data_IF_097303946079
#
_entry.id   IF_097303946079
#
_cell.length_a   1.000
_cell.length_b   1.000
_cell.length_c   1.000
_cell.angle_alpha   90.00
_cell.angle_beta   90.00
_cell.angle_gamma   90.00
#
_symmetry.space_group_name_H-M   'P 1'
#
loop_
_entity.id
_entity.type
_entity.pdbx_description
1 polymer ?
#
# COMPACT_ATOMS: atom_id res chain seq x y z
N UNK A 1 -41.52 22.37 3.08
CA UNK A 1 -41.01 21.15 1.66
C UNK A 1 -39.67 22.22 1.69
N UNK A 2 -38.16 21.88 2.33
CA UNK A 2 -36.99 22.61 2.44
C UNK A 2 -36.28 22.25 1.11
N UNK A 3 -36.15 23.06 0.48
CA UNK A 3 -34.97 23.00 -1.00
C UNK A 3 -33.94 22.61 -0.52
N UNK A 4 -33.25 21.26 -1.35
CA UNK A 4 -31.65 21.16 -1.14
C UNK A 4 -30.72 22.11 -1.52
N UNK A 5 -29.89 22.29 -0.55
CA UNK A 5 -28.65 23.14 -1.27
C UNK A 5 -28.59 22.70 -2.39
N UNK A 6 -28.22 23.75 -3.66
CA UNK A 6 -28.03 23.50 -4.99
C UNK A 6 -25.93 23.87 -4.44
N UNK A 7 -25.02 22.64 -5.14
CA UNK A 7 -23.83 22.40 -4.45
C UNK A 7 -23.64 22.48 -5.76
N UNK A 8 -22.69 23.83 -6.34
CA UNK A 8 -21.92 23.68 -7.47
C UNK A 8 -20.67 22.70 -7.51
N UNK A 9 -20.77 21.30 -7.34
CA UNK A 9 -19.46 21.01 -7.39
C UNK A 9 -18.64 20.67 -8.92
N UNK A 10 -17.81 21.40 -9.42
CA UNK A 10 -17.22 21.58 -10.35
C UNK A 10 -16.67 20.43 -11.15
N UNK A 11 -17.21 19.83 -12.60
CA UNK A 11 -17.19 18.63 -13.46
C UNK A 11 -15.77 18.01 -12.98
N UNK A 12 -14.30 18.72 -13.28
CA UNK A 12 -13.34 18.33 -13.35
C UNK A 12 -12.64 18.11 -11.38
N UNK A 13 -13.47 18.34 -10.56
CA UNK A 13 -13.80 17.91 -9.33
C UNK A 13 -14.17 16.30 -9.05
N UNK A 14 -15.14 16.34 -10.08
CA UNK A 14 -16.17 14.89 -9.46
C UNK A 14 -15.41 13.59 -10.64
N UNK A 15 -14.42 14.10 -10.85
CA UNK A 15 -13.70 12.78 -12.00
C UNK A 15 -12.23 12.46 -11.70
N UNK A 16 -11.35 12.94 -10.09
CA UNK A 16 -10.53 11.94 -10.28
C UNK A 16 -10.04 11.51 -9.20
N UNK A 17 -10.79 11.19 -8.14
CA UNK A 17 -10.61 10.09 -7.05
C UNK A 17 -10.14 8.80 -7.26
N UNK A 18 -8.75 8.45 -6.31
CA UNK A 18 -8.25 7.28 -6.83
C UNK A 18 -9.24 6.45 -6.38
N UNK A 19 -9.54 5.21 -7.07
CA UNK A 19 -10.88 4.35 -6.21
C UNK A 19 -10.65 3.30 -5.14
N UNK A 20 -11.10 2.51 -4.24
CA UNK A 20 -10.51 1.58 -3.21
C UNK A 20 -11.60 0.84 -3.44
N UNK A 21 -11.42 -0.31 -3.78
CA UNK A 21 -11.81 -1.30 -4.55
C UNK A 21 -11.52 -2.58 -2.96
N UNK A 22 -11.04 -2.34 -1.64
CA UNK A 22 -11.16 -2.75 -0.64
C UNK A 22 -9.49 -3.91 -0.52
N UNK A 23 -8.82 -3.00 -1.17
CA UNK A 23 -7.57 -3.81 -1.26
C UNK A 23 -6.54 -2.51 -1.11
N UNK A 24 -5.06 -2.71 -0.64
CA UNK A 24 -3.93 -1.81 -0.15
C UNK A 24 -4.60 -0.94 0.79
N UNK A 25 -3.36 -0.02 1.44
CA UNK A 25 -3.13 0.77 2.69
C UNK A 25 -5.22 1.49 2.71
N UNK A 26 -5.78 1.49 3.55
CA UNK A 26 -7.17 2.51 3.83
C UNK A 26 -6.64 3.76 4.79
N UNK A 27 -5.72 3.56 5.55
CA UNK A 27 -4.75 5.16 5.90
C UNK A 27 -4.61 5.82 4.89
N UNK A 28 -3.63 5.24 3.73
CA UNK A 28 -3.48 6.23 2.73
C UNK A 28 -4.38 6.60 2.00
N UNK A 29 -5.49 6.11 1.27
CA UNK A 29 -6.70 6.31 0.75
C UNK A 29 -7.86 7.66 1.26
N UNK A 30 -7.59 7.01 2.52
CA UNK A 30 -8.21 8.53 3.25
C UNK A 30 -7.25 9.27 3.42
N UNK A 31 -6.12 9.46 3.17
CA UNK A 31 -5.51 10.71 3.42
C UNK A 31 -5.26 11.00 2.51
N UNK A 32 -4.64 10.33 1.20
CA UNK A 32 -5.24 11.46 -0.61
C UNK A 32 -6.74 12.04 -0.53
N UNK A 33 -7.90 11.05 0.32
CA UNK A 33 -9.05 11.93 -0.38
C UNK A 33 -9.08 13.09 0.40
N UNK A 34 -9.16 13.01 1.78
CA UNK A 34 -8.85 14.47 2.17
C UNK A 34 -8.07 15.15 1.40
N UNK A 35 -6.76 14.99 1.28
CA UNK A 35 -5.65 16.00 0.52
C UNK A 35 -6.79 16.42 -0.82
N UNK A 36 -6.95 15.69 -1.44
CA UNK A 36 -7.89 15.90 -2.74
C UNK A 36 -9.23 16.70 -2.30
N UNK A 37 -9.93 16.47 -1.35
CA UNK A 37 -11.09 17.30 -1.19
C UNK A 37 -10.36 18.27 0.07
N UNK A 38 -9.40 19.04 -0.41
CA UNK A 38 -8.85 20.05 1.26
C UNK A 38 -9.95 21.36 0.84
N UNK A 39 -10.55 21.67 0.16
CA UNK A 39 -11.36 22.55 0.00
C UNK A 39 -12.75 22.33 0.38
N UNK A 40 -13.28 21.27 0.69
CA UNK A 40 -14.76 20.98 1.18
C UNK A 40 -14.18 20.06 2.82
N UNK A 41 -13.05 20.68 3.59
CA UNK A 41 -12.52 19.91 5.06
C UNK A 41 -14.18 20.98 5.77
N UNK A 42 -14.62 21.81 5.65
CA UNK A 42 -15.73 22.53 6.67
C UNK A 42 -17.33 22.42 6.17
N UNK A 43 -16.85 21.00 5.06
CA UNK A 43 -18.22 20.73 4.58
C UNK A 43 -18.24 19.36 4.25
N UNK A 44 -19.23 18.73 5.75
CA UNK A 44 -19.33 17.25 5.88
C UNK A 44 -20.21 16.63 5.30
N UNK A 45 -21.07 17.35 5.15
CA UNK A 45 -22.13 16.89 3.90
C UNK A 45 -21.93 16.33 2.38
N UNK A 46 -20.96 17.71 1.97
CA UNK A 46 -20.10 17.13 0.92
C UNK A 46 -19.23 16.24 0.48
N UNK A 47 -18.35 16.16 1.81
CA UNK A 47 -16.95 15.11 2.26
C UNK A 47 -17.85 13.81 2.13
N UNK A 48 -18.92 13.07 3.31
CA UNK A 48 -19.77 12.47 3.07
C UNK A 48 -19.88 12.09 1.31
N UNK A 49 -20.46 12.80 0.48
CA UNK A 49 -20.83 12.25 -0.62
C UNK A 49 -19.73 11.99 -1.66
N UNK A 50 -18.78 12.56 -1.79
CA UNK A 50 -17.60 12.53 -1.98
C UNK A 50 -16.71 11.15 -1.93
N UNK A 51 -16.66 10.81 -0.28
CA UNK A 51 -16.21 10.05 -0.09
C UNK A 51 -16.96 8.53 -0.65
N UNK A 52 -17.67 8.85 -1.08
CA UNK A 52 -18.67 7.55 -1.42
C UNK A 52 -18.18 7.20 -3.02
N UNK A 53 -17.93 8.46 -3.75
CA UNK A 53 -17.42 8.31 -5.06
C UNK A 53 -16.22 7.72 -5.20
N UNK A 54 -15.08 8.01 -4.02
CA UNK A 54 -13.81 7.04 -4.07
C UNK A 54 -13.70 5.75 -3.73
N UNK A 55 -14.94 4.75 -3.54
CA UNK A 55 -15.37 3.73 -3.37
C UNK A 55 -15.86 2.84 -4.61
N UNK A 56 -14.97 1.75 -4.55
CA UNK A 56 -15.57 0.84 -5.82
C UNK A 56 -15.72 -0.65 -5.40
N UNK A 57 -16.41 -1.82 -6.39
CA UNK A 57 -16.49 -3.25 -5.62
C UNK A 57 -16.70 -3.54 -4.72
N UNK A 58 -16.09 -4.51 -3.94
CA UNK A 58 -16.69 -4.52 -2.81
C UNK A 58 -16.71 -4.00 -1.41
N UNK A 59 -16.01 -2.90 -1.48
CA UNK A 59 -15.93 -1.60 -0.90
C UNK A 59 -17.16 -0.59 -0.91
N UNK A 60 -17.66 -0.36 -2.25
CA UNK A 60 -19.17 0.19 -2.39
C UNK A 60 -20.13 -0.43 -2.31
N UNK A 61 -19.80 -2.05 -2.17
CA UNK A 61 -21.24 -3.03 -1.60
C UNK A 61 -20.97 -3.09 -0.39
N UNK A 62 -20.16 -2.84 0.63
CA UNK A 62 -20.30 -3.19 1.96
C UNK A 62 -20.90 -1.26 2.42
N UNK A 63 -20.56 -0.32 1.75
CA UNK A 63 -21.55 1.04 1.78
C UNK A 63 -22.80 1.08 1.77
N UNK A 64 -23.28 0.31 0.75
CA UNK A 64 -24.86 0.12 0.33
C UNK A 64 -25.13 -0.89 1.68
N UNK A 65 -24.77 -1.62 2.08
CA UNK A 65 -25.19 -2.68 2.89
C UNK A 65 -25.16 -1.66 4.58
N UNK A 66 -24.70 -0.63 4.64
CA UNK A 66 -24.59 0.08 6.46
C UNK A 66 -26.00 0.67 6.30
N UNK A 67 -26.42 1.31 7.81
CA UNK A 67 -27.31 1.77 7.71
C UNK A 67 -27.60 3.25 7.42
N UNK A 68 -28.49 4.01 6.80
CA UNK A 68 -28.62 5.17 6.80
C UNK A 68 -27.89 6.16 7.11
N UNK A 69 -28.30 6.52 8.68
CA UNK A 69 -27.69 7.03 9.38
C UNK A 69 -26.14 6.90 9.64
N UNK A 70 -25.45 5.85 9.01
CA UNK A 70 -24.30 5.84 9.37
C UNK A 70 -23.71 6.00 8.21
N UNK A 71 -24.35 6.09 6.83
CA UNK A 71 -23.62 6.37 5.66
C UNK A 71 -23.77 8.05 5.25
N UNK A 72 -24.30 8.30 6.02
CA UNK A 72 -25.04 10.01 5.80
C UNK A 72 -23.55 10.88 6.78
N UNK A 73 -23.50 10.57 7.60
CA UNK A 73 -22.22 10.80 8.58
C UNK A 73 -20.88 10.31 8.40
N UNK A 74 -20.24 11.87 7.83
CA UNK A 74 -18.66 11.62 7.56
C UNK A 74 -18.11 11.05 8.48
N UNK A 75 -18.02 10.86 9.82
CA UNK A 75 -17.34 11.01 11.03
C UNK A 75 -17.21 9.45 10.67
N UNK A 76 -18.67 8.67 11.26
CA UNK A 76 -19.20 7.73 11.40
C UNK A 76 -18.68 6.88 10.00
N UNK A 77 -19.25 7.19 9.31
CA UNK A 77 -18.84 5.99 7.75
C UNK A 77 -16.95 6.19 7.88
N UNK A 78 -16.35 7.06 7.89
CA UNK A 78 -15.21 6.97 8.24
C UNK A 78 -14.28 6.07 9.06
N UNK A 79 -14.87 6.37 10.30
CA UNK A 79 -14.71 5.51 11.22
C UNK A 79 -14.88 3.63 11.26
N UNK A 80 -16.09 3.40 10.34
CA UNK A 80 -16.75 2.63 10.03
C UNK A 80 -15.29 1.63 8.97
N UNK A 81 -15.44 2.66 8.03
CA UNK A 81 -14.50 2.10 6.92
C UNK A 81 -13.25 1.71 7.58
N UNK A 82 -12.36 2.34 7.85
CA UNK A 82 -11.21 2.20 8.84
C UNK A 82 -11.44 0.83 9.55
N UNK A 83 -12.42 0.75 10.61
CA UNK A 83 -12.74 -0.45 11.18
C UNK A 83 -12.75 -1.28 10.36
N UNK A 84 -12.86 -1.56 9.42
CA UNK A 84 -13.20 -2.76 8.36
C UNK A 84 -12.00 -3.23 7.58
N UNK A 85 -10.94 -1.82 7.00
CA UNK A 85 -10.29 -2.19 6.21
C UNK A 85 -9.22 -2.09 6.55
N UNK A 86 -8.93 -1.33 8.02
CA UNK A 86 -7.39 -1.28 8.51
C UNK A 86 -6.53 -2.27 8.58
N UNK A 87 -7.18 -3.69 8.79
CA UNK A 87 -6.62 -5.05 8.68
C UNK A 87 -6.60 -5.58 7.16
N UNK A 88 -7.45 -5.23 6.23
CA UNK A 88 -7.01 -5.56 4.42
C UNK A 88 -5.98 -4.82 4.08
N UNK A 89 -5.30 -3.75 4.60
CA UNK A 89 -4.28 -2.95 4.18
C UNK A 89 -3.24 -4.41 3.79
N UNK A 90 -3.20 -4.75 2.51
CA UNK A 90 -2.40 -5.92 1.99
C UNK A 90 -1.13 -6.16 2.87
N UNK A 91 -1.77 -7.23 3.31
CA UNK A 91 -0.78 -8.09 4.47
C UNK A 91 0.77 -7.78 4.41
N UNK A 92 0.87 -6.63 5.56
CA UNK A 92 2.13 -5.74 5.56
C UNK A 92 2.87 -6.82 5.34
N UNK A 93 3.38 -6.97 4.36
CA UNK A 93 4.71 -7.37 3.38
C UNK A 93 5.69 -7.92 4.72
N UNK A 94 5.33 -9.50 4.90
CA UNK A 94 6.11 -10.07 5.84
C UNK A 94 7.16 -10.29 5.71
N UNK A 95 8.41 -10.69 6.97
CA UNK A 95 10.02 -11.46 6.43
C UNK A 95 9.77 -12.40 5.75
N UNK A 96 8.50 -13.03 6.18
CA UNK A 96 8.29 -14.41 5.19
C UNK A 96 8.06 -14.67 3.61
N UNK A 97 7.59 -13.28 3.50
CA UNK A 97 7.12 -13.38 1.68
C UNK A 97 8.47 -12.84 0.90
N UNK A 98 9.22 -11.64 2.15
CA UNK A 98 10.81 -11.31 1.49
C UNK A 98 11.33 -13.00 1.32
N UNK A 99 11.40 -12.91 2.43
CA UNK A 99 12.40 -15.04 2.31
C UNK A 99 11.64 -16.04 1.27
N UNK A 100 10.54 -15.66 0.81
CA UNK A 100 9.91 -16.34 -0.33
C UNK A 100 10.09 -15.73 -1.76
N UNK A 101 10.69 -14.19 -1.64
CA UNK A 101 10.99 -13.99 -3.05
C UNK A 101 12.24 -14.54 -3.18
N UNK A 102 11.88 -15.68 -4.30
CA UNK A 102 13.62 -16.45 -4.84
C UNK A 102 13.79 -15.19 -6.55
N UNK A 103 14.96 -15.37 -6.49
CA UNK A 103 15.91 -15.07 -7.76
C UNK A 103 15.50 -16.07 -8.64
N UNK A 104 14.93 -15.40 -10.04
CA UNK A 104 14.42 -16.23 -11.06
C UNK A 104 15.74 -16.40 -12.06
N UNK A 105 15.58 -17.41 -13.12
CA UNK A 105 16.34 -18.03 -13.49
C UNK A 105 17.11 -17.20 -15.00
N UNK A 106 16.31 -16.58 -15.36
CA UNK A 106 16.98 -15.17 -16.52
C UNK A 106 17.04 -13.92 -15.56
N UNK A 107 17.15 -13.48 -14.68
CA UNK A 107 17.27 -12.65 -14.08
C UNK A 107 18.82 -12.64 -13.40
N UNK A 108 19.49 -11.18 -13.41
CA UNK A 108 20.60 -11.36 -13.15
C UNK A 108 20.87 -10.69 -12.03
N UNK A 109 22.24 -10.99 -10.96
CA UNK A 109 21.67 -10.85 -9.36
C UNK A 109 21.66 -9.68 -9.15
N UNK A 110 22.05 -8.05 -9.81
CA UNK A 110 21.56 -6.80 -9.88
C UNK A 110 20.12 -6.35 -8.91
N UNK A 111 19.65 -7.18 -10.73
CA UNK A 111 18.00 -6.81 -10.89
C UNK A 111 17.09 -7.38 -9.34
N UNK A 112 17.86 -8.75 -9.26
CA UNK A 112 16.80 -9.28 -8.14
C UNK A 112 17.27 -8.63 -6.62
N UNK A 113 18.32 -8.25 -6.92
CA UNK A 113 19.07 -7.93 -5.63
C UNK A 113 18.00 -6.00 -5.01
N UNK A 114 18.02 -5.42 -6.66
CA UNK A 114 17.11 -4.22 -6.36
C UNK A 114 15.62 -4.21 -6.30
N UNK A 115 15.31 -5.78 -7.18
CA UNK A 115 13.53 -5.71 -6.59
C UNK A 115 13.34 -6.20 -5.52
N UNK A 116 13.99 -6.91 -4.99
CA UNK A 116 14.38 -7.22 -3.60
C UNK A 116 14.57 -6.76 -2.12
N UNK A 117 15.39 -5.47 -2.41
CA UNK A 117 15.50 -4.45 -1.22
C UNK A 117 14.46 -3.42 -1.63
N UNK A 118 13.55 -3.29 -3.00
CA UNK A 118 12.36 -2.52 -2.83
C UNK A 118 11.22 -3.02 -2.51
N UNK A 119 11.11 -4.22 -2.19
CA UNK A 119 10.10 -5.10 -1.55
C UNK A 119 10.52 -4.64 0.07
N UNK A 120 11.80 -5.16 0.39
CA UNK A 120 12.29 -4.62 1.81
C UNK A 120 11.58 -3.53 2.42
N UNK A 121 12.12 -2.41 1.74
CA UNK A 121 11.94 -0.92 1.88
C UNK A 121 10.18 -0.73 2.70
N UNK A 122 9.37 -1.65 1.97
CA UNK A 122 7.66 -1.45 2.53
C UNK A 122 7.74 -1.85 3.67
N UNK A 123 8.47 -2.63 4.48
CA UNK A 123 8.74 -3.05 5.76
C UNK A 123 8.79 -1.90 6.94
N UNK A 124 8.23 -1.84 8.28
CA UNK A 124 8.34 -0.70 8.40
C UNK A 124 9.26 -0.93 9.90
N UNK A 125 10.20 -2.52 9.47
CA UNK A 125 10.22 -3.02 10.82
C UNK A 125 11.96 -4.00 10.03
N UNK A 126 12.36 -3.69 8.81
CA UNK A 126 13.01 -4.24 8.10
C UNK A 126 14.52 -3.81 8.62
N UNK A 127 15.13 -4.36 9.67
CA UNK A 127 16.32 -4.27 10.47
C UNK A 127 17.57 -4.22 9.64
N UNK A 128 19.18 -3.53 9.93
CA UNK A 128 20.20 -4.10 9.63
C UNK A 128 20.51 -4.71 8.65
N UNK A 129 21.71 -4.04 7.59
CA UNK A 129 22.13 -5.03 6.28
C UNK A 129 22.63 -6.45 6.61
N UNK A 130 23.25 -6.81 7.39
CA UNK A 130 23.99 -7.99 7.90
C UNK A 130 22.39 -9.18 7.70
N UNK A 131 21.36 -8.71 8.11
CA UNK A 131 20.45 -9.85 8.00
C UNK A 131 19.62 -9.99 6.93
N UNK A 132 19.66 -8.44 6.02
CA UNK A 132 19.25 -8.73 4.53
C UNK A 132 20.05 -9.26 3.77
N UNK A 133 21.11 -9.19 3.66
CA UNK A 133 22.24 -9.94 3.12
C UNK A 133 22.02 -11.64 3.16
N UNK A 134 22.14 -11.88 4.31
CA UNK A 134 21.27 -13.16 4.97
C UNK A 134 20.39 -13.88 4.18
N UNK A 135 19.24 -13.31 3.96
CA UNK A 135 17.92 -13.73 3.45
C UNK A 135 18.45 -13.37 1.74
N UNK A 136 18.71 -12.62 1.37
CA UNK A 136 19.21 -12.29 -0.03
C UNK A 136 19.97 -13.46 -0.66
N UNK A 137 20.95 -13.52 0.01
CA UNK A 137 21.88 -15.27 -0.50
C UNK A 137 21.07 -15.80 -0.18
N UNK A 138 20.46 -16.37 1.03
CA UNK A 138 19.41 -17.78 1.40
C UNK A 138 18.11 -17.56 0.13
N UNK A 139 17.72 -16.82 -0.97
CA UNK A 139 17.18 -16.53 -1.96
C UNK A 139 17.36 -16.49 -3.43
N UNK A 140 19.03 -16.39 -3.58
CA UNK A 140 19.69 -16.13 -4.71
C UNK A 140 19.78 -18.29 -5.15
N UNK A 141 20.06 -18.81 -6.73
CA UNK A 141 20.56 -19.18 -6.92
C UNK A 141 21.19 -20.27 -6.74
N UNK A 142 21.85 -21.53 -6.91
CA UNK A 142 22.28 -22.28 -6.78
C UNK A 142 23.76 -21.68 -6.75
N UNK A 143 24.14 -21.34 -7.88
CA UNK A 143 25.66 -20.64 -8.51
C UNK A 143 25.97 -19.34 -7.10
N UNK A 144 25.03 -18.65 -7.22
CA UNK A 144 25.58 -17.20 -6.16
C UNK A 144 25.28 -17.61 -4.56
N UNK A 145 24.69 -18.91 -4.60
CA UNK A 145 25.05 -19.21 -3.08
C UNK A 145 26.26 -19.19 -3.03
N UNK A 146 27.03 -20.16 -3.68
CA UNK A 146 28.38 -20.58 -3.95
C UNK A 146 29.31 -19.48 -3.95
N UNK A 147 29.31 -18.71 -4.68
CA UNK A 147 30.16 -17.56 -5.27
C UNK A 147 29.76 -16.62 -3.86
N UNK A 148 28.86 -16.39 -3.42
CA UNK A 148 28.96 -15.28 -1.90
C UNK A 148 29.12 -16.14 -0.84
N UNK A 149 28.81 -17.36 -0.68
CA UNK A 149 29.17 -18.26 0.48
C UNK A 149 30.79 -18.15 0.77
N UNK A 150 31.38 -17.62 0.15
CA UNK A 150 33.02 -17.84 0.20
C UNK A 150 33.76 -17.16 1.85
N UNK A 151 33.00 -15.89 1.76
CA UNK A 151 33.61 -14.99 2.24
C UNK A 151 32.60 -14.02 3.08
N UNK A 152 32.48 -14.06 4.87
CA UNK A 152 31.77 -12.85 5.10
C UNK A 152 31.48 -11.66 4.78
N UNK A 153 30.24 -11.22 3.98
CA UNK A 153 29.43 -10.21 3.47
C UNK A 153 28.89 -9.35 4.31
N UNK A 154 29.11 -8.09 4.76
CA UNK A 154 28.40 -7.53 6.15
C UNK A 154 27.67 -6.16 5.48
N UNK A 155 28.11 -5.97 4.11
CA UNK A 155 27.46 -4.29 3.57
C UNK A 155 27.24 -5.05 1.85
N UNK A 156 25.82 -3.95 1.94
CA UNK A 156 25.33 -3.87 0.47
C UNK A 156 26.19 -3.66 -0.37
N UNK A 157 27.30 -2.70 -0.18
CA UNK A 157 28.43 -2.61 -1.58
C UNK A 157 29.03 -3.78 -1.58
N UNK A 158 29.72 -4.53 -0.74
CA UNK A 158 30.31 -5.39 -0.63
C UNK A 158 29.57 -6.38 -1.30
N UNK A 159 28.12 -6.70 -1.09
CA UNK A 159 27.42 -7.84 -1.69
C UNK A 159 27.18 -7.38 -3.31
N UNK A 160 27.15 -6.02 -3.81
CA UNK A 160 26.96 -5.59 -4.88
C UNK A 160 28.28 -6.07 -5.75
N UNK A 161 29.59 -5.72 -5.38
CA UNK A 161 30.67 -5.86 -5.94
C UNK A 161 30.91 -7.37 -6.38
N UNK A 162 30.86 -8.63 -5.08
CA UNK A 162 30.79 -9.44 -6.05
C UNK A 162 29.59 -10.15 -6.34
N UNK A 163 28.03 -9.78 -6.30
CA UNK A 163 27.54 -10.61 -7.46
C UNK A 163 27.74 -10.31 -9.32
N UNK A 164 28.88 -8.94 -8.85
CA UNK A 164 29.52 -9.06 -10.83
C UNK A 164 30.33 -9.73 -10.55
N UNK A 165 30.61 -10.24 -10.13
CA UNK A 165 32.36 -11.51 -10.26
C UNK A 165 32.09 -12.76 -10.79
#
# INVERSE_FOLDING_TARGET
>A
MSALPKFHIHPLEMSSYRLYNGTGNSYIHVKEFLYESSHWQRDPFVLTFLSRKSLDGPTLEWLYSLEPREAEDFCILHKKFIHKYKDRANPSLSITDLASEKMRSDEDFIRFTDRWRSMATKLQHMHLEPEQIKIIISSSTPRFKHILAMDKITTMKELYERGLS
#
